data_IF_891405054460
#
_entry.id   IF_891405054460
#
_cell.length_a   1.000
_cell.length_b   1.000
_cell.length_c   1.000
_cell.angle_alpha   90.00
_cell.angle_beta   90.00
_cell.angle_gamma   90.00
#
_symmetry.space_group_name_H-M   'P 1'
#
loop_
_entity.id
_entity.type
_entity.pdbx_description
1 polymer ?
#
# COMPACT_ATOMS: atom_id res chain seq x y z
N UNK A 1 12.93 -9.86 46.97
CA UNK A 1 11.72 -9.68 46.16
C UNK A 1 11.15 -10.29 44.65
N UNK A 2 10.34 -11.53 44.94
CA UNK A 2 10.38 -12.01 43.79
C UNK A 2 9.08 -12.82 44.24
N UNK A 3 8.84 -13.15 45.40
CA UNK A 3 7.16 -13.40 45.24
C UNK A 3 5.90 -12.79 45.06
N UNK A 4 6.22 -11.36 45.77
CA UNK A 4 5.15 -10.98 45.25
C UNK A 4 5.14 -10.34 43.74
N UNK A 5 5.74 -10.57 42.92
CA UNK A 5 5.93 -10.12 41.55
C UNK A 5 5.04 -10.95 40.80
N UNK A 6 5.09 -12.34 41.56
CA UNK A 6 4.60 -13.59 40.67
C UNK A 6 2.96 -13.82 41.15
N UNK A 7 2.79 -13.61 42.33
CA UNK A 7 1.38 -13.30 42.91
C UNK A 7 0.55 -12.42 42.04
N UNK A 8 0.98 -11.10 41.96
CA UNK A 8 0.36 -10.04 41.19
C UNK A 8 0.11 -10.50 39.69
N UNK A 9 1.25 -11.32 39.06
CA UNK A 9 0.84 -11.46 37.42
C UNK A 9 -0.31 -12.65 37.70
N UNK A 10 -0.16 -13.41 38.58
CA UNK A 10 -1.34 -14.55 38.46
C UNK A 10 -2.75 -13.97 38.23
N UNK A 11 -3.00 -13.34 39.73
CA UNK A 11 -4.46 -11.96 39.93
C UNK A 11 -4.56 -11.69 38.64
N UNK A 12 -3.84 -10.92 38.39
CA UNK A 12 -4.10 -9.83 36.52
C UNK A 12 -4.54 -10.23 35.68
N UNK A 13 -3.90 -12.03 35.34
CA UNK A 13 -4.34 -13.19 34.37
C UNK A 13 -5.55 -12.77 33.15
N UNK A 14 -6.49 -13.15 34.48
CA UNK A 14 -8.04 -12.88 34.18
C UNK A 14 -8.76 -11.74 33.44
N UNK A 15 -7.94 -10.35 34.05
CA UNK A 15 -8.11 -9.20 33.51
C UNK A 15 -7.13 -8.31 32.48
N UNK A 16 -6.32 -9.12 32.35
CA UNK A 16 -5.21 -8.47 30.77
C UNK A 16 -6.44 -9.13 29.74
N UNK A 17 -6.02 -8.07 29.02
CA UNK A 17 -7.27 -8.31 27.73
C UNK A 17 -6.26 -8.99 26.96
N UNK A 18 -6.93 -9.98 26.77
CA UNK A 18 -6.92 -11.15 25.90
C UNK A 18 -6.50 -10.51 23.98
N UNK A 19 -5.47 -11.40 24.13
CA UNK A 19 -4.59 -11.38 22.71
C UNK A 19 -5.14 -11.36 21.20
N UNK A 20 -6.70 -10.77 21.36
CA UNK A 20 -7.02 -10.06 20.07
C UNK A 20 -6.69 -8.64 19.24
N UNK A 21 -6.22 -8.36 19.71
CA UNK A 21 -5.31 -6.74 18.99
C UNK A 21 -4.10 -7.40 18.50
N UNK A 22 -3.15 -8.49 18.88
CA UNK A 22 -1.70 -8.93 18.27
C UNK A 22 -2.21 -9.77 17.24
N UNK A 23 -3.24 -10.83 17.25
CA UNK A 23 -3.77 -11.92 16.20
C UNK A 23 -4.58 -11.21 14.89
N UNK A 24 -4.83 -9.87 15.07
CA UNK A 24 -5.53 -8.85 13.86
C UNK A 24 -4.27 -8.41 13.19
N UNK A 25 -2.89 -7.90 13.97
CA UNK A 25 -1.83 -7.02 13.31
C UNK A 25 -0.93 -7.84 12.29
N UNK A 26 -1.22 -9.66 12.87
CA UNK A 26 -0.85 -10.54 12.03
C UNK A 26 -0.83 -10.81 10.61
N UNK A 27 -2.30 -10.09 10.34
CA UNK A 27 -2.93 -10.24 9.11
C UNK A 27 -2.88 -8.98 8.06
N UNK A 28 -2.06 -7.95 8.73
CA UNK A 28 -2.14 -6.98 7.03
C UNK A 28 -0.46 -7.35 6.45
N UNK A 29 -0.79 -7.03 5.04
CA UNK A 29 -0.14 -7.85 3.97
C UNK A 29 1.39 -6.66 4.44
N UNK A 30 2.33 -7.71 3.24
CA UNK A 30 3.60 -6.77 3.73
C UNK A 30 3.76 -5.72 2.71
N UNK A 31 4.00 -4.60 3.27
CA UNK A 31 3.77 -3.14 2.61
C UNK A 31 5.22 -3.29 1.56
N UNK A 32 5.14 -2.93 0.69
CA UNK A 32 6.67 -2.96 -0.38
C UNK A 32 6.13 -1.73 -1.00
N UNK A 33 7.35 -0.80 -0.79
CA UNK A 33 7.77 0.44 -1.46
C UNK A 33 8.01 0.51 -3.05
N UNK A 34 7.04 1.35 -3.57
CA UNK A 34 7.34 1.12 -5.19
C UNK A 34 7.66 2.71 -5.24
N UNK A 35 8.24 3.25 -4.77
CA UNK A 35 8.80 4.94 -4.79
C UNK A 35 8.28 6.27 -4.83
N UNK A 36 8.98 6.89 -5.29
CA UNK A 36 8.27 8.51 -5.68
C UNK A 36 8.16 8.15 -7.20
N UNK A 37 7.29 9.04 -7.95
CA UNK A 37 7.18 9.34 -9.34
C UNK A 37 7.16 11.29 -9.31
N UNK A 38 7.46 11.40 -10.27
CA UNK A 38 6.98 12.50 -11.09
C UNK A 38 6.91 12.85 -12.72
N UNK A 39 5.67 13.67 -12.75
CA UNK A 39 5.18 13.47 -14.39
C UNK A 39 4.49 14.47 -14.34
N UNK A 40 4.53 14.20 -15.57
CA UNK A 40 3.29 15.53 -16.18
C UNK A 40 1.82 14.67 -16.42
N UNK A 41 0.94 14.99 -16.34
CA UNK A 41 -0.19 15.01 -16.28
C UNK A 41 -1.35 15.85 -18.09
N UNK A 42 -1.87 14.84 -18.53
CA UNK A 42 -2.61 14.86 -19.39
C UNK A 42 -3.81 15.72 -19.61
N UNK A 43 -3.03 17.39 -19.04
CA UNK A 43 -4.53 18.37 -19.09
C UNK A 43 -4.78 18.92 -19.79
N UNK A 44 -5.99 19.62 -20.61
CA UNK A 44 -6.11 20.51 -21.49
C UNK A 44 -6.11 21.97 -21.31
N UNK A 45 -5.55 22.15 -19.78
CA UNK A 45 -5.27 23.68 -19.19
C UNK A 45 -4.29 23.60 -19.55
N UNK A 46 -2.77 23.13 -19.83
CA UNK A 46 -1.35 23.40 -19.57
C UNK A 46 -0.71 21.91 -19.08
N UNK A 47 0.38 22.54 -18.96
CA UNK A 47 1.44 21.63 -18.44
C UNK A 47 1.19 21.59 -17.20
N UNK A 48 1.23 20.65 -16.12
CA UNK A 48 0.91 20.51 -14.77
C UNK A 48 1.87 19.04 -14.51
N UNK A 49 2.60 19.51 -12.91
CA UNK A 49 3.44 18.22 -12.70
C UNK A 49 2.50 18.03 -11.75
N UNK A 50 2.75 16.29 -11.21
CA UNK A 50 2.48 15.79 -10.19
C UNK A 50 3.53 14.75 -9.67
N UNK A 51 3.73 15.57 -8.03
CA UNK A 51 4.67 14.31 -7.47
C UNK A 51 4.13 13.53 -6.44
N UNK A 52 3.82 12.14 -6.64
CA UNK A 52 3.43 11.14 -5.76
C UNK A 52 4.36 10.08 -4.98
N UNK A 53 3.99 9.80 -4.08
CA UNK A 53 4.70 8.53 -3.50
C UNK A 53 4.10 7.42 -3.09
N UNK A 54 4.09 5.90 -3.50
CA UNK A 54 3.64 5.06 -3.80
C UNK A 54 3.55 3.51 -3.04
N UNK A 55 2.76 3.26 -2.13
CA UNK A 55 3.21 1.81 -2.15
C UNK A 55 2.46 0.95 -2.33
N UNK A 56 2.81 -0.65 -2.10
CA UNK A 56 1.36 -1.62 -2.31
C UNK A 56 1.91 -2.42 -0.97
N UNK A 57 0.40 -3.13 -0.75
CA UNK A 57 0.00 -3.92 -0.16
C UNK A 57 0.26 -5.18 -0.66
N UNK A 58 1.20 -6.40 0.05
CA UNK A 58 0.86 -7.36 -0.77
C UNK A 58 0.24 -8.68 0.24
N UNK A 59 -0.52 -9.55 -0.34
CA UNK A 59 -0.97 -10.80 0.36
C UNK A 59 0.28 -11.39 1.61
N UNK A 60 0.23 -11.89 2.59
CA UNK A 60 1.14 -12.75 3.31
C UNK A 60 0.66 -14.19 2.67
N UNK A 61 -0.24 -14.70 2.95
CA UNK A 61 -0.37 -15.82 2.11
C UNK A 61 0.52 -16.45 0.92
N UNK A 62 1.22 -15.52 0.48
CA UNK A 62 2.10 -16.52 -0.43
C UNK A 62 3.50 -15.38 0.27
N UNK A 63 3.90 -16.18 1.25
CA UNK A 63 5.56 -16.25 1.88
C UNK A 63 6.41 -15.26 0.54
N UNK A 64 6.55 -15.83 -0.90
CA UNK A 64 6.99 -15.72 -1.58
C UNK A 64 6.81 -14.35 -1.98
N UNK A 65 5.55 -13.75 -2.43
CA UNK A 65 5.14 -12.91 -3.02
C UNK A 65 6.19 -11.20 -3.23
N UNK A 66 6.36 -11.18 -1.61
CA UNK A 66 7.01 -9.82 -1.48
C UNK A 66 8.04 -10.07 -2.18
N UNK A 67 8.77 -11.18 -2.50
CA UNK A 67 10.37 -11.13 -3.34
C UNK A 67 10.20 -11.49 -4.23
N UNK A 68 8.72 -12.00 -5.17
CA UNK A 68 8.03 -12.26 -6.40
C UNK A 68 8.30 -10.82 -7.13
N UNK A 69 7.45 -9.89 -6.01
CA UNK A 69 7.68 -8.03 -6.80
C UNK A 69 8.62 -7.44 -6.93
N UNK A 70 9.94 -7.66 -6.26
CA UNK A 70 10.46 -7.24 -6.09
C UNK A 70 11.08 -7.27 -7.99
N UNK A 71 10.85 -9.02 -8.50
CA UNK A 71 11.38 -9.05 -10.08
C UNK A 71 10.77 -8.47 -10.72
N UNK A 72 8.90 -8.07 -10.44
CA UNK A 72 8.49 -6.95 -11.13
C UNK A 72 8.34 -5.33 -10.88
N UNK A 73 9.18 -5.53 -10.36
CA UNK A 73 9.40 -3.89 -9.49
C UNK A 73 9.18 -2.93 -11.20
N UNK A 74 10.00 -2.89 -12.08
CA UNK A 74 10.25 -2.62 -13.19
C UNK A 74 8.60 -1.75 -14.12
N UNK A 75 7.96 -2.92 -13.90
CA UNK A 75 7.12 -3.58 -14.66
C UNK A 75 5.60 -3.17 -13.63
N UNK A 76 5.96 -2.53 -12.54
CA UNK A 76 5.32 -2.21 -11.52
C UNK A 76 5.36 -0.05 -11.61
N UNK A 77 6.37 -0.05 -11.86
CA UNK A 77 6.77 1.61 -11.55
C UNK A 77 6.22 1.50 -12.89
N UNK A 78 6.29 1.29 -14.43
CA UNK A 78 6.19 1.48 -15.41
C UNK A 78 4.87 1.67 -15.64
N UNK A 79 3.49 0.76 -15.23
CA UNK A 79 2.17 0.62 -14.95
C UNK A 79 1.84 1.68 -14.24
N UNK A 80 2.47 2.20 -13.03
CA UNK A 80 1.81 3.52 -12.26
C UNK A 80 2.19 4.59 -12.88
N UNK A 81 3.56 4.95 -13.43
CA UNK A 81 4.00 5.77 -14.35
C UNK A 81 2.93 6.24 -15.28
N UNK A 82 2.65 4.98 -16.28
CA UNK A 82 1.53 5.12 -17.39
C UNK A 82 0.39 5.47 -17.18
N UNK A 83 -0.03 5.08 -15.80
CA UNK A 83 -1.41 5.02 -15.52
C UNK A 83 -1.98 7.06 -14.96
N UNK A 84 -1.34 7.23 -14.38
CA UNK A 84 -0.91 8.50 -13.71
C UNK A 84 -0.78 9.47 -14.38
N UNK A 85 -0.08 9.11 -15.70
CA UNK A 85 0.57 10.58 -16.86
C UNK A 85 -0.69 10.31 -17.82
N UNK A 86 -1.44 9.46 -18.09
CA UNK A 86 -2.64 9.08 -18.36
C UNK A 86 -4.01 10.29 -17.93
N UNK A 87 -4.36 10.75 -16.52
CA UNK A 87 -4.79 11.65 -15.60
C UNK A 87 -4.79 12.63 -16.41
N UNK A 88 -5.68 13.49 -16.14
CA UNK A 88 -6.28 14.75 -16.04
C UNK A 88 -6.36 15.38 -14.46
N UNK A 89 -6.26 16.80 -14.37
CA UNK A 89 -6.17 17.71 -13.29
C UNK A 89 -7.45 16.59 -12.34
N UNK A 90 -8.60 16.46 -13.00
CA UNK A 90 -9.92 16.49 -12.01
C UNK A 90 -10.21 14.87 -12.04
N UNK A 91 -9.63 14.12 -12.86
CA UNK A 91 -9.21 12.50 -11.85
C UNK A 91 -8.51 12.17 -11.26
N UNK A 92 -7.40 13.17 -10.69
CA UNK A 92 -6.37 13.41 -9.82
C UNK A 92 -6.88 14.14 -8.48
N UNK A 93 -8.12 15.02 -8.43
CA UNK A 93 -8.86 15.07 -7.42
C UNK A 93 -8.89 14.07 -5.84
N UNK A 94 -9.12 14.64 -4.91
CA UNK A 94 -8.94 14.02 -3.72
C UNK A 94 -10.64 13.29 -4.08
N UNK A 95 -11.48 13.32 -4.63
CA UNK A 95 -12.78 12.11 -4.54
C UNK A 95 -12.32 11.53 -5.41
N UNK A 96 -11.35 11.40 -6.12
CA UNK A 96 -11.52 10.31 -7.27
C UNK A 96 -10.17 9.44 -7.57
N UNK A 97 -9.28 9.93 -6.43
CA UNK A 97 -7.93 8.95 -6.17
C UNK A 97 -8.14 7.38 -5.54
N UNK A 98 -9.18 7.03 -5.15
CA UNK A 98 -9.37 5.85 -5.06
C UNK A 98 -9.56 5.32 -6.22
N UNK A 99 -10.37 5.40 -7.18
CA UNK A 99 -10.74 4.75 -8.71
C UNK A 99 -9.09 4.60 -8.81
N UNK A 100 -8.21 5.89 -8.86
CA UNK A 100 -6.87 5.58 -9.65
C UNK A 100 -6.10 4.13 -8.77
N UNK A 101 -5.95 4.47 -7.52
CA UNK A 101 -5.28 2.92 -6.26
C UNK A 101 -6.34 1.71 -6.99
N UNK A 102 -7.27 1.32 -7.37
CA UNK A 102 -8.03 0.36 -8.01
C UNK A 102 -7.80 0.10 -9.18
N UNK A 103 -7.61 1.38 -10.07
CA UNK A 103 -7.14 1.05 -11.72
C UNK A 103 -5.43 0.61 -11.69
N UNK A 104 -4.81 0.92 -10.79
CA UNK A 104 -3.09 0.77 -10.42
C UNK A 104 -3.24 -0.86 -10.31
N UNK A 105 -4.12 -1.16 -8.72
CA UNK A 105 -3.96 -2.51 -8.53
C UNK A 105 -4.96 -3.58 -9.25
N UNK A 106 -5.27 -3.65 -10.25
CA UNK A 106 -5.69 -4.08 -11.39
C UNK A 106 -4.80 -4.42 -12.24
N UNK A 107 -4.40 -2.78 -12.93
CA UNK A 107 -3.43 -3.11 -13.65
C UNK A 107 -2.54 -4.00 -13.73
N UNK A 108 -1.49 -4.51 -11.73
CA UNK A 108 -0.53 -4.48 -11.66
C UNK A 108 -1.42 -6.00 -11.30
N UNK A 109 -1.99 -6.59 -10.66
CA UNK A 109 -1.96 -7.83 -10.68
C UNK A 109 -2.69 -8.80 -12.66
N UNK A 110 -3.09 -8.39 -13.10
CA UNK A 110 -3.11 -8.73 -14.91
C UNK A 110 -2.02 -8.47 -15.00
N UNK A 111 -1.00 -7.80 -15.10
CA UNK A 111 0.61 -7.89 -15.40
C UNK A 111 1.26 -9.03 -14.52
N UNK A 112 1.30 -9.22 -13.45
CA UNK A 112 1.76 -10.17 -12.26
C UNK A 112 1.03 -11.62 -13.01
N UNK A 113 -0.18 -11.61 -13.08
CA UNK A 113 -0.50 -12.83 -13.58
C UNK A 113 -1.35 -13.74 -12.20
N UNK A 114 -1.24 -13.18 -11.13
CA UNK A 114 -2.03 -13.43 -9.98
C UNK A 114 -2.59 -12.29 -9.31
N UNK A 115 -3.29 -12.58 -7.97
CA UNK A 115 -4.29 -11.73 -7.26
C UNK A 115 -3.28 -11.38 -5.90
N UNK A 116 -1.96 -10.79 -6.16
CA UNK A 116 -1.16 -10.69 -5.41
C UNK A 116 -1.17 -9.32 -4.74
N UNK A 117 -1.14 -8.21 -5.21
CA UNK A 117 -1.34 -6.82 -5.03
C UNK A 117 -3.21 -6.56 -4.53
N UNK A 118 -2.97 -6.63 -3.16
CA UNK A 118 -4.49 -6.32 -1.92
C UNK A 118 -4.50 -4.70 -2.16
N UNK A 119 -3.90 -3.64 -2.05
CA UNK A 119 -4.08 -2.25 -1.94
C UNK A 119 -2.90 -1.81 -2.71
N UNK A 120 -2.92 -0.02 -2.98
CA UNK A 120 -2.14 0.45 -3.73
C UNK A 120 -2.98 1.92 -2.45
N UNK A 121 -1.29 2.35 -2.21
CA UNK A 121 -1.41 3.70 -1.58
C UNK A 121 -0.89 4.91 -1.46
N UNK A 122 -0.90 5.93 -1.89
CA UNK A 122 -0.22 7.34 -2.27
C UNK A 122 0.11 8.09 -0.25
N UNK A 123 1.30 7.89 -0.10
CA UNK A 123 1.89 8.82 0.96
C UNK A 123 2.03 9.69 0.78
N UNK A 124 2.55 11.02 -0.27
CA UNK A 124 2.91 12.34 -0.67
C UNK A 124 1.30 11.96 -1.90
N UNK A 125 1.52 13.27 -2.36
CA UNK A 125 0.45 13.84 -3.49
C UNK A 125 0.82 15.31 -3.76
N UNK A 126 1.39 15.59 -4.76
CA UNK A 126 1.48 17.11 -4.50
C UNK A 126 1.29 17.51 -6.46
N UNK A 127 0.04 18.39 -6.83
CA UNK A 127 -0.25 18.97 -8.10
C UNK A 127 0.30 20.30 -7.93
N UNK A 128 1.23 20.65 -9.38
CA UNK A 128 1.66 21.45 -9.05
C UNK A 128 0.95 22.14 -10.88
#
# INVERSE_FOLDING_TARGET
>A
MGFSFFLMRSMMAPFLPEKETEKQMESRGSLVSVGEFTTNINDVAGTRFLKVEVFVEVSEENKKAAAEIESYMPIIKDSVLTILSSKTAADLDTNNREKIKLEIKKDLNRKIGSEVIQNVYFTSFIMQ
#
